data_IF_175668862860
#
_entry.id   IF_175668862860
#
_cell.length_a   1.000
_cell.length_b   1.000
_cell.length_c   1.000
_cell.angle_alpha   90.00
_cell.angle_beta   90.00
_cell.angle_gamma   90.00
#
_symmetry.space_group_name_H-M   'P 1'
#
loop_
_entity.id
_entity.type
_entity.pdbx_description
1 polymer ?
#
# COMPACT_ATOMS: atom_id res chain seq x y z
N UNK A 1 -10.61 -9.97 17.44
CA UNK A 1 -10.86 -9.79 16.12
C UNK A 1 -12.15 -9.57 15.63
N UNK A 2 -12.78 -8.75 14.86
CA UNK A 2 -13.55 -9.02 14.44
C UNK A 2 -13.68 -9.70 13.14
N UNK A 3 -14.73 -10.82 12.49
CA UNK A 3 -14.65 -11.95 11.79
C UNK A 3 -14.84 -11.03 10.10
N UNK A 4 -13.79 -10.67 9.37
CA UNK A 4 -14.06 -10.35 7.95
C UNK A 4 -15.39 -10.52 7.53
N UNK A 5 -15.83 -9.55 6.76
CA UNK A 5 -17.34 -9.32 6.56
C UNK A 5 -16.90 -9.70 4.81
N UNK A 6 -17.27 -10.91 4.80
CA UNK A 6 -17.82 -11.86 3.69
C UNK A 6 -19.44 -11.05 2.98
N UNK A 7 -19.01 -10.34 1.84
CA UNK A 7 -19.89 -9.87 1.34
C UNK A 7 -20.15 -10.92 -0.13
N UNK A 8 -21.27 -10.56 -0.83
CA UNK A 8 -21.00 -11.20 -2.49
C UNK A 8 -21.34 -9.82 -2.92
N UNK A 9 -20.40 -9.34 -3.68
CA UNK A 9 -19.71 -8.47 -4.90
C UNK A 9 -21.65 -7.62 -5.51
N UNK A 10 -22.15 -8.21 -4.82
CA UNK A 10 -24.04 -7.51 -5.81
C UNK A 10 -24.09 -6.20 -4.32
N UNK A 11 -23.88 -6.20 -2.93
CA UNK A 11 -23.78 -5.55 -1.62
C UNK A 11 -22.67 -4.29 -1.46
N UNK A 12 -21.89 -4.28 -2.23
CA UNK A 12 -21.10 -3.56 -2.46
C UNK A 12 -21.78 -2.13 -3.13
N UNK A 13 -21.20 -1.00 -2.11
CA UNK A 13 -21.36 0.46 -3.00
C UNK A 13 -20.71 0.79 -4.41
N UNK A 14 -21.68 1.04 -4.94
CA UNK A 14 -20.84 1.31 -6.66
C UNK A 14 -19.30 1.86 -6.93
N UNK A 15 -19.17 2.64 -5.93
CA UNK A 15 -17.58 2.98 -6.05
C UNK A 15 -16.16 1.58 -5.58
N UNK A 16 -16.89 1.14 -4.86
CA UNK A 16 -16.13 -0.67 -4.48
C UNK A 16 -16.22 -1.65 -5.42
N UNK A 17 -17.52 -0.91 -6.57
CA UNK A 17 -17.34 -2.13 -7.10
C UNK A 17 -16.60 -2.01 -8.65
N UNK A 18 -16.54 -0.81 -8.77
CA UNK A 18 -15.50 -0.13 -9.87
C UNK A 18 -14.01 -0.41 -9.53
N UNK A 19 -13.91 -0.17 -8.07
CA UNK A 19 -12.53 -0.50 -7.44
C UNK A 19 -11.98 -1.39 -7.63
N UNK A 20 -12.70 -2.67 -7.45
CA UNK A 20 -12.31 -4.46 -7.57
C UNK A 20 -12.48 -4.91 -9.11
N UNK A 21 -13.33 -3.82 -10.02
CA UNK A 21 -13.43 -4.22 -11.51
C UNK A 21 -11.95 -4.02 -12.51
N UNK A 22 -11.72 -2.34 -11.43
CA UNK A 22 -10.09 -1.92 -12.03
C UNK A 22 -8.91 -2.84 -11.51
N UNK A 23 -8.76 -3.15 -9.96
CA UNK A 23 -8.23 -4.33 -9.65
C UNK A 23 -7.79 -5.46 -10.67
N UNK A 24 -9.07 -6.30 -11.06
CA UNK A 24 -9.14 -7.64 -11.83
C UNK A 24 -8.50 -7.21 -13.16
N UNK A 25 -9.05 -6.11 -13.60
CA UNK A 25 -8.43 -5.45 -15.02
C UNK A 25 -6.42 -5.60 -15.20
N UNK A 26 -6.44 -4.75 -14.03
CA UNK A 26 -4.47 -4.65 -13.72
C UNK A 26 -4.06 -5.75 -13.56
N UNK A 27 -4.58 -6.88 -12.87
CA UNK A 27 -3.98 -7.90 -12.94
C UNK A 27 -3.58 -8.96 -13.93
N UNK A 28 -3.80 -8.77 -15.15
CA UNK A 28 -3.68 -8.72 -16.56
C UNK A 28 -2.67 -8.40 -16.79
N UNK A 29 -1.72 -7.46 -16.31
CA UNK A 29 -0.43 -6.49 -16.73
C UNK A 29 0.74 -6.90 -15.55
N UNK A 30 -0.07 -8.19 -14.99
CA UNK A 30 1.61 -8.86 -13.96
C UNK A 30 2.80 -8.95 -14.76
N UNK A 31 3.80 -8.69 -14.18
CA UNK A 31 5.07 -9.11 -14.54
C UNK A 31 5.30 -10.10 -13.34
N UNK A 32 4.94 -11.16 -13.31
CA UNK A 32 5.15 -12.36 -12.24
C UNK A 32 6.10 -13.30 -13.06
N UNK A 33 7.08 -13.46 -13.52
CA UNK A 33 8.11 -14.58 -14.21
C UNK A 33 8.37 -16.04 -13.29
N UNK A 34 8.80 -15.03 -12.02
CA UNK A 34 9.54 -16.53 -11.06
C UNK A 34 8.30 -17.06 -10.26
N UNK A 35 7.25 -16.02 -9.78
CA UNK A 35 6.36 -16.54 -8.71
C UNK A 35 4.91 -16.99 -9.40
N UNK A 36 4.72 -16.86 -10.67
CA UNK A 36 3.49 -16.93 -11.78
C UNK A 36 2.47 -16.64 -11.09
N UNK A 37 2.50 -15.92 -9.75
CA UNK A 37 1.02 -15.39 -8.91
C UNK A 37 0.70 -14.10 -9.32
N UNK A 38 -0.30 -13.79 -10.13
CA UNK A 38 -0.67 -12.37 -10.83
C UNK A 38 -1.51 -11.99 -9.87
N UNK A 39 -1.03 -10.26 -9.39
CA UNK A 39 -1.89 -9.71 -8.63
C UNK A 39 -2.29 -8.51 -8.94
N UNK A 40 -3.39 -7.84 -8.73
CA UNK A 40 -3.75 -6.55 -9.67
C UNK A 40 -4.27 -5.75 -8.38
N UNK A 41 -4.41 -4.42 -8.11
CA UNK A 41 -5.05 -3.46 -7.29
C UNK A 41 -5.72 -2.36 -8.07
N UNK A 42 -6.41 -1.75 -6.88
CA UNK A 42 -6.27 -0.38 -7.66
C UNK A 42 -6.82 0.82 -5.99
N UNK A 43 -6.75 1.93 -5.87
CA UNK A 43 -6.30 2.87 -5.17
C UNK A 43 -7.59 3.62 -5.63
N UNK A 44 -8.34 3.98 -4.70
CA UNK A 44 -9.10 5.56 -4.64
C UNK A 44 -8.85 6.58 -3.60
N UNK A 45 -8.59 7.27 -4.48
CA UNK A 45 -8.00 8.87 -3.55
C UNK A 45 -9.15 9.72 -3.28
N UNK A 46 -9.03 10.58 -2.31
CA UNK A 46 -9.79 11.14 -1.39
C UNK A 46 -10.30 12.29 -2.34
N UNK A 47 -9.76 12.89 -3.42
CA UNK A 47 -10.18 13.42 -4.76
C UNK A 47 -10.92 13.14 -5.56
N UNK A 48 -11.20 11.37 -5.56
CA UNK A 48 -12.12 10.78 -6.37
C UNK A 48 -11.40 10.00 -7.66
N UNK A 49 -10.13 10.22 -7.47
CA UNK A 49 -9.57 9.73 -8.90
C UNK A 49 -8.89 8.29 -8.38
N UNK A 50 -9.30 7.21 -9.70
CA UNK A 50 -8.40 5.88 -9.75
C UNK A 50 -7.20 5.37 -9.84
N UNK A 51 -6.34 4.81 -9.19
CA UNK A 51 -5.11 4.31 -9.61
C UNK A 51 -5.09 2.94 -9.70
N UNK A 52 -4.90 2.08 -10.62
CA UNK A 52 -4.18 0.67 -10.80
C UNK A 52 -2.72 0.24 -10.71
N UNK A 53 -2.49 -0.73 -9.92
CA UNK A 53 -1.42 -1.25 -10.55
C UNK A 53 -1.03 -2.85 -10.68
N UNK A 54 -0.15 -3.35 -10.82
CA UNK A 54 0.12 -4.58 -11.02
C UNK A 54 1.25 -5.60 -10.16
N UNK A 55 1.24 -6.35 -9.99
CA UNK A 55 3.18 -6.90 -9.17
C UNK A 55 4.34 -7.13 -10.31
N UNK A 56 5.31 -6.06 -9.97
CA UNK A 56 5.96 -6.24 -11.00
C UNK A 56 7.66 -7.12 -10.49
N UNK A 57 7.70 -8.40 -10.94
CA UNK A 57 8.64 -8.84 -10.32
C UNK A 57 10.02 -8.76 -10.81
N UNK A 58 11.29 -8.74 -10.21
CA UNK A 58 12.59 -9.04 -10.26
C UNK A 58 13.51 -10.17 -10.37
N UNK A 59 14.35 -10.43 -10.71
CA UNK A 59 15.51 -11.66 -10.79
C UNK A 59 16.53 -11.15 -9.20
N UNK A 60 16.59 -10.06 -8.44
CA UNK A 60 16.57 -9.70 -7.58
C UNK A 60 15.39 -9.42 -6.61
N UNK A 61 14.97 -10.42 -5.85
CA UNK A 61 13.65 -10.54 -5.22
C UNK A 61 13.53 -9.29 -4.37
N UNK A 62 14.40 -8.77 -3.85
CA UNK A 62 13.95 -7.70 -2.93
C UNK A 62 13.96 -6.18 -3.75
N UNK A 63 13.68 -6.12 -4.82
CA UNK A 63 13.41 -5.51 -6.06
C UNK A 63 12.06 -5.53 -6.87
N UNK A 64 11.42 -6.86 -6.23
CA UNK A 64 10.08 -6.70 -6.73
C UNK A 64 8.62 -5.83 -6.25
N UNK A 65 8.49 -5.37 -6.70
CA UNK A 65 6.85 -4.46 -6.10
C UNK A 65 5.62 -4.86 -6.07
N UNK A 66 5.01 -4.84 -5.02
CA UNK A 66 3.34 -5.41 -5.11
C UNK A 66 2.77 -4.58 -5.84
N UNK A 67 1.48 -5.15 -6.63
CA UNK A 67 0.22 -4.49 -7.03
C UNK A 67 -0.07 -3.37 -6.09
N UNK A 68 -0.13 -3.53 -4.96
CA UNK A 68 -0.50 -2.46 -4.47
C UNK A 68 0.07 -1.01 -3.89
N UNK A 69 1.61 -1.34 -3.91
CA UNK A 69 2.75 -0.10 -4.02
C UNK A 69 2.69 -0.03 -5.16
N UNK A 70 2.60 -0.56 -6.35
CA UNK A 70 2.58 -0.07 -7.98
C UNK A 70 1.40 1.00 -7.62
N UNK A 71 0.03 0.62 -7.57
CA UNK A 71 -0.91 2.02 -8.04
C UNK A 71 -1.00 3.01 -6.47
N UNK A 72 -0.01 2.74 -5.88
CA UNK A 72 -0.01 4.04 -4.47
C UNK A 72 0.96 4.67 -5.28
N UNK A 73 2.36 4.32 -5.90
CA UNK A 73 3.52 5.32 -6.46
C UNK A 73 2.46 5.33 -7.96
N UNK A 74 1.30 5.19 -8.47
CA UNK A 74 1.40 5.74 -9.66
C UNK A 74 -0.03 6.97 -8.96
N UNK A 75 -0.80 6.95 -7.92
CA UNK A 75 -1.09 7.87 -7.56
C UNK A 75 -0.71 9.44 -6.72
N UNK A 76 0.64 8.85 -5.98
CA UNK A 76 1.36 9.53 -5.71
C UNK A 76 2.42 11.08 -6.80
N UNK A 77 3.03 10.00 -8.08
CA UNK A 77 3.30 10.77 -9.20
C UNK A 77 2.16 11.20 -9.57
N UNK A 78 1.41 11.19 -9.55
CA UNK A 78 -0.24 12.09 -9.93
C UNK A 78 -0.56 13.19 -9.10
N UNK A 79 -0.05 13.39 -8.15
CA UNK A 79 -0.18 14.30 -7.60
C UNK A 79 -1.20 14.10 -5.84
N UNK A 80 -1.73 12.86 -5.99
CA UNK A 80 -3.14 12.41 -4.57
C UNK A 80 -2.24 11.42 -3.87
N UNK A 81 -2.38 12.25 -3.08
CA UNK A 81 -1.55 11.56 -1.68
C UNK A 81 -2.60 10.95 -0.78
N UNK A 82 -4.02 10.84 -0.69
CA UNK A 82 -4.67 10.62 0.13
C UNK A 82 -5.36 9.81 -0.24
N UNK A 83 -5.59 8.22 0.44
CA UNK A 83 -5.94 7.00 0.01
C UNK A 83 -7.67 7.36 0.74
N UNK A 84 -8.51 6.72 0.00
CA UNK A 84 -9.98 6.67 0.26
C UNK A 84 -10.32 5.27 0.37
N UNK A 85 -9.65 4.38 -0.40
CA UNK A 85 -10.03 2.82 -0.40
C UNK A 85 -9.26 1.88 -1.46
N UNK A 86 -9.01 1.14 -1.23
CA UNK A 86 -7.82 0.21 -1.86
C UNK A 86 -8.87 -1.20 -2.68
N UNK A 87 -8.57 -1.94 -3.23
CA UNK A 87 -9.21 -2.93 -3.99
C UNK A 87 -7.50 -4.07 -4.34
N UNK A 88 -8.04 -5.53 -4.03
CA UNK A 88 -6.39 -6.34 -4.30
C UNK A 88 -6.97 -7.15 -5.12
N UNK A 89 -6.98 -7.97 -6.19
CA UNK A 89 -7.31 -8.83 -6.90
C UNK A 89 -6.30 -10.00 -6.69
N UNK A 90 -6.57 -11.14 -6.57
CA UNK A 90 -5.55 -12.50 -6.81
C UNK A 90 -5.65 -13.72 -7.33
N UNK A 91 -5.48 -14.34 -7.48
CA UNK A 91 -5.85 -16.20 -8.01
C UNK A 91 -6.52 -16.80 -6.76
N UNK A 92 -6.20 -16.84 -5.65
CA UNK A 92 -6.36 -17.27 -4.47
C UNK A 92 -8.34 -17.01 -3.99
N UNK A 93 -8.73 -18.41 -3.52
CA UNK A 93 -10.40 -18.57 -3.21
C UNK A 93 -9.62 -19.09 -1.88
N UNK A 94 -10.03 -18.80 -0.32
CA UNK A 94 -10.34 -17.18 -0.24
C UNK A 94 -9.90 -16.54 -0.30
N UNK A 95 -10.14 -14.72 -1.05
CA UNK A 95 -8.76 -14.03 -1.28
C UNK A 95 -8.09 -13.72 -0.63
N UNK A 96 -6.53 -13.24 -0.99
CA UNK A 96 -5.12 -12.50 -0.34
C UNK A 96 -5.48 -11.41 -0.01
N UNK A 97 -4.84 -11.33 1.97
CA UNK A 97 -4.62 -9.60 1.93
C UNK A 97 -3.47 -9.73 1.29
N UNK A 98 -3.10 -8.26 1.59
CA UNK A 98 -2.34 -7.33 1.38
C UNK A 98 -0.85 -7.68 2.52
N UNK A 99 0.16 -8.06 1.92
CA UNK A 99 1.44 -8.10 2.83
C UNK A 99 1.76 -7.14 3.59
N UNK A 100 2.81 -7.23 4.61
CA UNK A 100 2.97 -6.51 5.79
C UNK A 100 3.45 -4.90 5.47
N UNK A 101 4.41 -5.12 4.15
CA UNK A 101 4.54 -3.91 3.45
C UNK A 101 4.10 -3.14 2.77
N UNK A 102 2.87 -3.68 2.24
CA UNK A 102 1.72 -2.71 1.62
C UNK A 102 1.08 -2.23 2.51
N UNK A 103 0.59 -2.77 4.02
CA UNK A 103 -0.27 -2.54 5.15
C UNK A 103 0.77 -1.35 5.39
N UNK A 104 1.99 -1.40 5.64
CA UNK A 104 2.77 0.07 6.18
C UNK A 104 2.57 0.88 4.57
N UNK A 105 2.81 0.67 3.46
CA UNK A 105 2.81 1.77 2.42
C UNK A 105 1.28 2.50 2.56
N UNK A 106 0.50 1.51 2.90
CA UNK A 106 -0.89 2.48 2.83
C UNK A 106 -1.57 3.09 3.86
N UNK A 107 -0.07 2.30 5.17
CA UNK A 107 -0.98 3.63 6.27
C UNK A 107 -0.11 4.79 6.62
N UNK A 108 0.70 4.84 5.28
CA UNK A 108 1.47 6.32 5.09
C UNK A 108 0.80 7.22 4.22
N UNK A 109 -0.76 7.12 3.46
CA UNK A 109 -1.27 7.74 2.94
C UNK A 109 -2.76 7.61 3.57
N UNK A 110 -3.14 6.95 5.02
CA UNK A 110 -4.38 7.01 4.83
C UNK A 110 -4.53 6.30 6.80
N UNK A 111 -5.11 7.27 7.46
CA UNK A 111 -5.15 6.84 8.56
C UNK A 111 -5.90 5.16 9.08
N UNK A 112 -6.75 4.54 7.93
CA UNK A 112 -7.58 3.51 7.84
C UNK A 112 -8.74 3.54 6.68
N UNK A 113 -8.88 2.88 6.03
CA UNK A 113 -9.75 3.26 4.72
C UNK A 113 -10.37 1.06 4.77
N UNK A 114 -11.39 0.88 3.72
CA UNK A 114 -11.83 -0.41 3.34
C UNK A 114 -10.67 -0.85 2.55
N UNK A 115 -9.96 -2.12 2.35
CA UNK A 115 -9.58 -2.97 1.95
C UNK A 115 -10.54 -4.34 1.33
N UNK A 116 -10.73 -3.86 -0.01
CA UNK A 116 -11.74 -5.03 -0.92
C UNK A 116 -10.70 -6.21 -1.44
N UNK A 117 -11.26 -7.12 -0.87
CA UNK A 117 -10.33 -8.39 -1.35
C UNK A 117 -10.98 -9.12 -2.03
N UNK A 118 -10.50 -9.31 -3.56
CA UNK A 118 -11.26 -10.51 -4.35
C UNK A 118 -10.21 -11.44 -4.74
N UNK A 119 -10.81 -12.71 -5.32
CA UNK A 119 -10.61 -13.77 -6.07
C UNK A 119 -10.79 -13.78 -7.82
N UNK A 120 -10.03 -14.48 -8.55
CA UNK A 120 -9.84 -14.49 -10.00
C UNK A 120 -11.77 -14.40 -10.49
N UNK A 121 -12.64 -14.38 -9.84
CA UNK A 121 -13.94 -14.17 -10.52
C UNK A 121 -14.03 -12.34 -9.68
N UNK A 122 -13.39 -11.66 -9.23
CA UNK A 122 -13.65 -10.48 -8.74
C UNK A 122 -14.88 -10.38 -8.33
N UNK A 123 -15.57 -9.39 -8.79
CA UNK A 123 -16.89 -8.84 -8.14
C UNK A 123 -17.93 -10.36 -8.49
N UNK A 124 -18.07 -11.49 -8.89
CA UNK A 124 -18.59 -12.22 -9.18
C UNK A 124 -18.53 -13.19 -8.64
N UNK A 125 -17.26 -13.49 -7.40
CA UNK A 125 -16.45 -14.45 -6.18
C UNK A 125 -16.94 -14.15 -4.94
N UNK A 126 -15.92 -14.53 -4.01
CA UNK A 126 -16.09 -14.58 -3.12
C UNK A 126 -15.52 -12.63 -2.77
N UNK A 127 -16.09 -11.77 -2.05
CA UNK A 127 -15.37 -10.65 -1.96
C UNK A 127 -15.72 -10.31 -0.08
N UNK A 128 -14.29 -9.69 0.17
CA UNK A 128 -14.12 -9.93 1.63
C UNK A 128 -13.38 -8.34 1.46
N UNK A 129 -14.30 -7.53 2.57
CA UNK A 129 -14.03 -6.17 3.25
C UNK A 129 -13.38 -6.58 4.92
N UNK A 130 -11.99 -5.80 4.59
CA UNK A 130 -11.50 -5.57 5.70
C UNK A 130 -11.14 -4.00 6.30
N UNK A 131 -10.75 -3.42 7.23
CA UNK A 131 -10.53 -2.16 7.59
C UNK A 131 -9.00 -2.22 7.71
N UNK A 132 -8.32 -1.38 7.16
CA UNK A 132 -7.09 -1.15 7.09
C UNK A 132 -6.28 -1.37 8.86
N UNK A 133 -6.96 -0.60 9.50
CA UNK A 133 -6.32 -0.57 11.26
C UNK A 133 -6.90 -2.11 11.26
N UNK A 134 -7.17 -2.80 10.88
CA UNK A 134 -7.73 -4.36 11.51
C UNK A 134 -6.28 -4.88 10.81
N UNK A 135 -5.85 -4.93 9.24
CA UNK A 135 -4.67 -5.41 8.77
C UNK A 135 -3.41 -4.85 9.56
N UNK A 136 -3.39 -3.92 10.27
CA UNK A 136 -1.94 -3.24 10.49
C UNK A 136 -2.24 -2.91 11.78
N UNK A 137 -2.86 -3.01 13.11
CA UNK A 137 -2.60 -2.53 13.99
C UNK A 137 -1.93 -2.09 14.68
N UNK A 138 -1.90 -1.10 15.58
CA UNK A 138 -0.17 -0.41 15.74
C UNK A 138 0.95 0.23 14.98
N UNK A 139 0.21 0.72 13.76
CA UNK A 139 0.79 0.81 13.05
C UNK A 139 1.85 1.98 12.82
N UNK A 140 2.84 1.91 12.60
CA UNK A 140 3.88 2.82 12.48
C UNK A 140 3.94 4.37 11.10
N UNK A 141 3.25 5.42 12.11
CA UNK A 141 2.39 6.64 11.09
C UNK A 141 2.92 7.80 11.17
N UNK A 142 2.95 8.90 9.99
CA UNK A 142 3.88 9.79 10.27
C UNK A 142 3.61 10.14 11.52
N UNK A 143 2.29 10.41 12.34
CA UNK A 143 1.85 11.08 13.51
C UNK A 143 2.84 10.88 14.27
N UNK A 144 3.25 9.66 14.34
CA UNK A 144 4.43 8.44 15.87
C UNK A 144 5.75 9.20 15.11
N UNK A 145 6.49 10.41 14.33
CA UNK A 145 7.05 11.05 14.08
C UNK A 145 7.23 12.26 14.25
N UNK A 146 6.05 13.39 13.97
CA UNK A 146 5.52 13.96 14.72
C UNK A 146 6.31 14.42 15.99
N UNK A 147 4.90 13.42 16.88
CA UNK A 147 4.92 13.25 18.40
C UNK A 147 6.70 13.21 18.87
N UNK A 148 7.66 12.70 17.88
CA UNK A 148 8.94 12.17 18.70
C UNK A 148 9.62 13.48 17.95
N UNK A 149 9.32 14.49 16.92
CA UNK A 149 10.77 15.51 16.70
C UNK A 149 10.20 16.53 17.89
N UNK A 150 8.45 16.94 17.94
CA UNK A 150 8.01 17.92 18.82
C UNK A 150 9.03 17.24 20.82
N UNK A 151 8.67 16.26 20.94
CA UNK A 151 9.34 15.50 22.31
C UNK A 151 11.25 16.41 22.57
N UNK A 152 11.62 15.94 20.82
CA UNK A 152 12.48 16.41 21.05
C UNK A 152 13.19 17.58 20.87
N UNK A 153 12.23 18.26 20.42
CA UNK A 153 12.64 20.00 20.59
C UNK A 153 11.97 20.60 21.64
N UNK A 154 11.06 19.87 22.49
CA UNK A 154 10.98 20.35 24.03
C UNK A 154 12.49 20.55 24.53
N UNK A 155 13.48 19.88 24.31
CA UNK A 155 14.37 19.27 25.19
C UNK A 155 15.90 19.88 24.46
N UNK A 156 15.51 21.44 24.63
CA UNK A 156 16.59 21.91 24.26
C UNK A 156 18.22 22.25 24.33
N UNK A 157 18.75 21.12 25.34
CA UNK A 157 19.61 21.03 25.66
C UNK A 157 20.60 19.65 24.72
N UNK A 158 20.17 19.66 24.16
CA UNK A 158 21.27 18.76 22.89
C UNK A 158 22.62 18.88 22.55
N UNK A 159 23.84 18.52 22.95
CA UNK A 159 24.76 18.87 22.59
C UNK A 159 25.22 18.83 21.26
N UNK A 160 25.63 19.94 20.10
CA UNK A 160 26.24 19.58 19.03
C UNK A 160 26.77 18.52 18.41
N UNK A 161 26.02 18.36 17.72
CA UNK A 161 26.66 16.82 16.53
C UNK A 161 27.62 17.64 16.24
N UNK A 162 28.92 16.34 16.54
CA UNK A 162 30.55 16.60 16.09
C UNK A 162 30.31 16.93 14.65
N UNK A 163 30.95 18.26 14.11
CA UNK A 163 31.07 17.86 12.82
C UNK A 163 31.96 17.26 12.25
N UNK A 164 31.62 16.15 11.45
CA UNK A 164 32.74 15.05 11.23
C UNK A 164 33.74 16.13 10.16
N UNK A 165 35.42 16.01 11.00
CA UNK A 165 36.54 16.47 10.45
C UNK A 165 36.51 16.37 9.24
N UNK A 166 36.53 17.74 8.01
CA UNK A 166 36.87 18.09 6.80
C UNK A 166 38.60 17.35 6.67
N UNK A 167 38.54 16.07 6.35
CA UNK A 167 40.16 15.06 6.19
C UNK A 167 40.02 15.69 4.69
N UNK A 168 41.17 16.36 4.62
CA UNK A 168 42.07 17.49 3.38
C UNK A 168 42.69 15.92 2.96
N UNK A 169 41.44 15.40 1.57
CA UNK A 169 42.04 14.79 0.51
C UNK A 169 42.86 15.95 -0.34
N UNK A 170 44.12 16.09 0.21
CA UNK A 170 44.99 16.53 -0.93
C UNK A 170 46.43 15.77 -0.85
N UNK A 171 46.86 15.44 -1.99
CA UNK A 171 47.81 15.02 -2.65
C UNK A 171 48.52 13.76 -2.09
N UNK A 172 48.05 13.02 -2.61
CA UNK A 172 49.89 12.40 -3.38
C UNK A 172 49.64 12.07 -4.96
N UNK A 173 50.13 12.06 -5.53
CA UNK A 173 51.10 12.60 -7.02
C UNK A 173 51.15 10.66 -7.53
#
# INVERSE_FOLDING_TARGET
MADPIVERGAQLPPELVELVQKAKAARAQAYAPYSQFLVGAAVRTTDGHVFVGANVENASYGLSVCAERTAVLAAVLAGSREVAAVAVCTELSPPAAPCGMCRQTLAEFTTDCPVVLCGPRGIDGEVLVMRLRELLPHAFVPATLHAFTEALGSQSDTQPVPKADDHDVRSNH
#
